data_IF_843629177436
#
_entry.id   IF_843629177436
#
_cell.length_a   1.000
_cell.length_b   1.000
_cell.length_c   1.000
_cell.angle_alpha   90.00
_cell.angle_beta   90.00
_cell.angle_gamma   90.00
#
_symmetry.space_group_name_H-M   'P 1'
#
loop_
_entity.id
_entity.type
_entity.pdbx_description
1 polymer ?
#
# COMPACT_ATOMS: atom_id res chain seq x y z
N UNK A 1 32.00 2.33 -9.54
CA UNK A 1 31.89 3.49 -10.32
C UNK A 1 30.60 2.73 -11.05
N UNK A 2 29.52 2.70 -10.16
CA UNK A 2 28.14 2.17 -10.74
C UNK A 2 26.90 2.26 -9.86
N UNK A 3 26.87 3.99 -9.58
CA UNK A 3 25.72 4.09 -8.75
C UNK A 3 24.79 4.51 -9.69
N UNK A 4 23.27 3.81 -9.77
CA UNK A 4 22.44 4.81 -10.30
C UNK A 4 22.12 6.01 -10.11
N UNK A 5 22.27 6.93 -10.72
CA UNK A 5 22.57 8.30 -10.56
C UNK A 5 21.05 8.90 -10.78
N UNK A 6 20.80 10.12 -10.46
CA UNK A 6 19.62 10.86 -10.84
C UNK A 6 19.12 10.81 -12.20
N UNK A 7 19.95 10.73 -13.36
CA UNK A 7 19.97 10.31 -14.45
C UNK A 7 19.64 9.71 -15.08
N UNK A 8 20.13 7.78 -14.50
CA UNK A 8 19.94 7.16 -15.18
C UNK A 8 18.46 6.51 -14.51
N UNK A 9 18.26 7.20 -13.69
CA UNK A 9 16.62 7.28 -12.59
C UNK A 9 15.51 7.70 -13.17
N UNK A 10 15.58 8.70 -14.14
CA UNK A 10 15.23 9.44 -14.88
C UNK A 10 14.65 8.82 -16.26
N UNK A 11 15.96 8.03 -16.66
CA UNK A 11 15.81 7.74 -17.77
C UNK A 11 14.73 6.40 -17.48
N UNK A 12 14.81 5.49 -16.52
CA UNK A 12 14.17 4.57 -16.31
C UNK A 12 12.60 4.76 -16.06
N UNK A 13 12.31 6.14 -15.64
CA UNK A 13 10.94 6.43 -14.92
C UNK A 13 10.33 6.56 -16.66
N UNK A 14 11.07 7.56 -17.47
CA UNK A 14 10.48 7.94 -18.70
C UNK A 14 10.06 6.22 -19.85
N UNK A 15 11.06 5.66 -19.58
CA UNK A 15 10.74 4.08 -20.42
C UNK A 15 9.74 4.22 -19.84
N UNK A 16 9.06 3.25 -18.10
CA UNK A 16 8.10 2.84 -17.79
C UNK A 16 7.09 3.50 -17.98
N UNK A 17 7.23 5.38 -17.98
CA UNK A 17 6.13 6.69 -18.28
C UNK A 17 5.78 6.12 -19.56
N UNK A 18 6.56 5.73 -21.13
CA UNK A 18 6.00 5.59 -22.00
C UNK A 18 5.41 4.09 -22.40
N UNK A 19 5.72 3.04 -21.28
CA UNK A 19 5.30 1.93 -21.79
C UNK A 19 3.65 1.67 -21.17
N UNK A 20 3.41 2.22 -19.85
CA UNK A 20 2.53 2.00 -19.21
C UNK A 20 1.71 3.47 -19.04
N UNK A 21 2.07 4.50 -20.00
CA UNK A 21 1.74 5.61 -19.44
C UNK A 21 1.53 6.52 -18.37
N UNK A 22 1.59 7.92 -18.43
CA UNK A 22 1.52 8.64 -17.03
C UNK A 22 0.36 8.79 -16.24
N UNK A 23 -1.12 8.21 -16.66
CA UNK A 23 -2.23 8.21 -16.22
C UNK A 23 -2.27 6.52 -15.51
N UNK A 24 -1.61 6.05 -16.19
CA UNK A 24 -1.48 4.54 -15.48
C UNK A 24 -1.02 4.17 -13.93
N UNK A 25 0.13 5.26 -13.73
CA UNK A 25 0.89 4.88 -12.37
C UNK A 25 -0.01 5.53 -11.31
N UNK A 26 -0.88 7.26 -11.45
CA UNK A 26 -1.65 7.44 -9.99
C UNK A 26 -3.22 6.17 -10.03
N UNK A 27 -3.28 5.91 -11.21
CA UNK A 27 -4.81 4.98 -10.79
C UNK A 27 -4.46 3.88 -10.29
N UNK A 28 -3.27 2.89 -10.62
CA UNK A 28 -2.58 2.03 -9.95
C UNK A 28 -2.46 2.39 -8.60
N UNK A 29 -1.69 3.39 -8.35
CA UNK A 29 -1.51 3.90 -6.89
C UNK A 29 -2.90 3.72 -5.68
N UNK A 30 -3.88 4.88 -6.80
CA UNK A 30 -5.07 4.98 -5.79
C UNK A 30 -5.27 3.98 -5.38
N UNK A 31 -5.70 2.96 -5.98
CA UNK A 31 -6.07 1.30 -6.59
C UNK A 31 -5.38 0.43 -5.00
N UNK A 32 -3.82 0.92 -4.86
CA UNK A 32 -3.83 -0.01 -4.17
C UNK A 32 -3.79 0.59 -2.52
N UNK A 33 -3.53 1.65 -2.67
CA UNK A 33 -3.69 2.21 -1.15
C UNK A 33 -5.31 2.56 -0.80
N UNK A 34 -6.11 1.92 -1.61
CA UNK A 34 -7.73 1.74 -1.09
C UNK A 34 -7.71 0.84 -0.70
N UNK A 35 -6.89 -0.28 -1.06
CA UNK A 35 -6.89 -2.08 -0.82
C UNK A 35 -5.81 -2.22 0.18
N UNK A 36 -4.62 -1.64 0.36
CA UNK A 36 -4.27 -1.39 1.97
C UNK A 36 -4.65 -1.04 2.96
N UNK A 37 -5.59 0.34 2.68
CA UNK A 37 -6.93 0.63 3.90
C UNK A 37 -7.34 -0.08 3.97
N UNK A 38 -8.20 -0.47 3.60
CA UNK A 38 -8.86 -1.43 3.23
C UNK A 38 -8.82 -2.77 4.72
N UNK A 39 -7.58 -3.23 3.64
CA UNK A 39 -7.03 -4.07 4.55
C UNK A 39 -6.88 -3.78 5.97
N UNK A 40 -5.76 -3.13 6.09
CA UNK A 40 -5.37 -2.65 7.75
C UNK A 40 -6.63 -2.30 8.53
N UNK A 41 -7.76 -1.56 7.76
CA UNK A 41 -9.05 -1.39 8.93
C UNK A 41 -9.32 -2.37 9.51
N UNK A 42 -9.61 -3.64 8.18
CA UNK A 42 -10.02 -4.52 8.99
C UNK A 42 -9.67 -5.84 9.58
N UNK A 43 -8.37 -5.74 9.65
CA UNK A 43 -7.36 -6.43 10.53
C UNK A 43 -7.47 -5.55 11.88
N UNK A 44 -7.56 -4.12 12.32
CA UNK A 44 -7.94 -3.75 13.19
C UNK A 44 -8.84 -4.01 13.93
N UNK A 45 -10.20 -3.68 13.02
CA UNK A 45 -11.67 -4.16 13.54
C UNK A 45 -11.79 -5.72 14.19
N UNK A 46 -11.05 -6.51 13.31
CA UNK A 46 -10.47 -7.84 13.62
C UNK A 46 -9.81 -8.33 15.11
N UNK A 47 -8.98 -6.90 15.54
CA UNK A 47 -7.99 -7.49 16.33
C UNK A 47 -9.04 -6.75 17.56
N UNK A 48 -9.29 -5.65 17.24
CA UNK A 48 -10.82 -5.14 18.30
C UNK A 48 -11.26 -5.90 18.94
N UNK A 49 -12.36 -6.68 18.11
CA UNK A 49 -13.30 -7.73 18.66
C UNK A 49 -12.90 -9.11 19.23
N UNK A 50 -11.34 -9.39 18.80
CA UNK A 50 -10.86 -10.59 19.38
C UNK A 50 -10.54 -10.12 21.02
N UNK A 51 -9.97 -8.80 20.85
CA UNK A 51 -9.27 -8.35 22.26
C UNK A 51 -10.97 -8.35 23.29
N UNK A 52 -12.09 -7.68 23.15
CA UNK A 52 -13.33 -7.57 23.27
C UNK A 52 -13.67 -8.62 24.11
N UNK A 53 -13.60 -9.69 23.42
CA UNK A 53 -14.55 -11.13 23.96
C UNK A 53 -13.92 -11.38 24.79
N UNK A 54 -11.83 -12.09 24.73
CA UNK A 54 -11.11 -11.57 25.71
C UNK A 54 -11.50 -11.12 26.97
N UNK A 55 -11.45 -10.24 26.80
CA UNK A 55 -12.08 -9.18 28.55
C UNK A 55 -13.48 -9.64 28.38
N UNK A 56 -14.30 -9.72 28.31
CA UNK A 56 -16.07 -9.95 28.04
C UNK A 56 -15.72 -11.80 28.85
N UNK A 57 -14.91 -12.41 28.23
CA UNK A 57 -14.99 -13.68 29.19
C UNK A 57 -14.01 -13.98 30.24
N UNK A 58 -13.39 -12.55 31.00
CA UNK A 58 -12.62 -12.86 31.97
C UNK A 58 -13.49 -11.68 33.40
N UNK A 59 -14.51 -11.33 32.92
CA UNK A 59 -15.13 -10.58 33.79
C UNK A 59 -16.70 -11.78 34.40
N UNK A 60 -16.39 -12.83 33.54
CA UNK A 60 -17.79 -13.89 34.12
C UNK A 60 -16.69 -15.19 35.42
#
# INVERSE_FOLDING_TARGET
MFGLGTQELILIAVVILVLFGAKKIPDFMQGLGKGIKEFKKASTDIEKDITKSIEDKKEV
#
